data_IF_943206320926
#
_entry.id   IF_943206320926
#
_cell.length_a   1.000
_cell.length_b   1.000
_cell.length_c   1.000
_cell.angle_alpha   90.00
_cell.angle_beta   90.00
_cell.angle_gamma   90.00
#
_symmetry.space_group_name_H-M   'P 1'
#
loop_
_entity.id
_entity.type
_entity.pdbx_description
1 polymer ?
#
# COMPACT_ATOMS: atom_id res chain seq x y z
N UNK A 1 1.53 7.41 -4.24
CA UNK A 1 1.16 8.19 -5.74
C UNK A 1 0.98 7.37 -6.91
N UNK A 2 0.39 7.85 -7.96
CA UNK A 2 0.42 7.22 -9.17
C UNK A 2 0.45 8.20 -10.31
N UNK A 3 0.78 7.80 -11.87
CA UNK A 3 1.00 8.82 -12.68
C UNK A 3 -0.37 8.74 -13.53
N UNK A 4 -0.89 9.71 -13.86
CA UNK A 4 -2.26 9.75 -14.52
C UNK A 4 -1.92 9.17 -16.13
N UNK A 5 -0.90 9.60 -16.91
CA UNK A 5 -0.39 9.67 -18.03
C UNK A 5 -0.37 8.16 -18.64
N UNK A 6 -0.12 7.19 -17.90
CA UNK A 6 0.04 5.82 -18.36
C UNK A 6 -0.30 4.90 -16.96
N UNK A 7 -0.14 5.20 -16.03
CA UNK A 7 -0.36 4.40 -14.86
C UNK A 7 -2.05 3.75 -14.77
N UNK A 8 -1.69 2.25 -14.38
CA UNK A 8 -2.90 1.30 -14.28
C UNK A 8 -2.76 0.50 -13.30
N UNK A 9 -3.67 0.37 -12.36
CA UNK A 9 -3.76 -0.81 -10.92
C UNK A 9 -4.73 -1.72 -12.06
N UNK A 10 -3.93 -3.17 -12.25
CA UNK A 10 -4.84 -3.62 -12.49
C UNK A 10 -4.75 -5.50 -11.59
N UNK A 11 -5.34 -6.06 -11.33
CA UNK A 11 -5.46 -7.50 -11.07
C UNK A 11 -5.88 -8.22 -12.05
N UNK A 12 -4.52 -9.19 -12.57
CA UNK A 12 -5.23 -9.79 -13.92
C UNK A 12 -6.02 -11.46 -13.44
N UNK A 13 -5.56 -12.04 -12.11
CA UNK A 13 -5.54 -13.04 -11.80
C UNK A 13 -6.97 -13.91 -12.28
N UNK A 14 -8.26 -13.21 -12.00
CA UNK A 14 -9.04 -14.11 -12.54
C UNK A 14 -9.27 -14.13 -14.03
N UNK A 15 -9.09 -13.12 -14.91
CA UNK A 15 -8.40 -13.29 -16.15
C UNK A 15 -8.20 -14.47 -16.96
N UNK A 16 -6.77 -14.57 -16.28
CA UNK A 16 -5.83 -15.93 -16.43
C UNK A 16 -6.19 -17.16 -15.36
N UNK A 17 -7.21 -16.86 -14.82
CA UNK A 17 -7.56 -18.25 -14.20
C UNK A 17 -6.77 -18.52 -12.61
N UNK A 18 -6.40 -17.39 -12.19
CA UNK A 18 -5.28 -18.11 -11.20
C UNK A 18 -5.73 -17.53 -9.94
N UNK A 19 -5.18 -18.07 -8.46
CA UNK A 19 -6.18 -17.68 -7.46
C UNK A 19 -4.67 -17.49 -6.59
N UNK A 20 -5.31 -16.23 -5.43
CA UNK A 20 -4.60 -15.42 -5.03
C UNK A 20 -4.20 -15.84 -3.74
N UNK A 21 -2.84 -15.98 -3.46
CA UNK A 21 -2.34 -16.51 -1.95
C UNK A 21 -2.88 -16.04 -1.08
N UNK A 22 -2.77 -16.46 0.21
CA UNK A 22 -4.00 -16.18 1.73
C UNK A 22 -2.93 -15.07 2.03
N UNK A 23 -2.41 -14.65 2.12
CA UNK A 23 -1.01 -13.72 2.42
C UNK A 23 -1.68 -12.06 1.60
N UNK A 24 -1.54 -12.78 0.57
CA UNK A 24 -2.04 -11.75 -0.45
C UNK A 24 -3.28 -10.86 -0.22
N UNK A 25 -4.36 -11.97 -0.42
CA UNK A 25 -5.88 -11.30 -0.27
C UNK A 25 -5.50 -10.69 1.56
N UNK A 26 -4.83 -10.85 2.59
CA UNK A 26 -4.83 -10.32 3.53
C UNK A 26 -4.50 -8.73 3.40
N UNK A 27 -3.46 -9.10 2.43
CA UNK A 27 -2.74 -7.18 2.00
C UNK A 27 -3.68 -6.69 1.52
N UNK A 28 -4.87 -7.47 0.04
CA UNK A 28 -5.52 -6.70 -0.15
C UNK A 28 -6.46 -6.08 0.55
N UNK A 29 -6.88 -6.38 1.51
CA UNK A 29 -8.20 -6.27 2.84
C UNK A 29 -7.50 -5.48 4.14
N UNK A 30 -5.99 -5.56 4.19
CA UNK A 30 -5.67 -4.31 4.88
C UNK A 30 -5.34 -2.71 4.01
N UNK A 31 -4.95 -2.98 2.67
CA UNK A 31 -4.37 -1.85 2.08
C UNK A 31 -5.99 -1.25 1.16
N UNK A 32 -6.59 -2.16 0.76
CA UNK A 32 -7.99 -1.64 0.40
C UNK A 32 -9.17 -1.71 1.17
N UNK A 33 -9.60 -0.94 2.01
CA UNK A 33 -10.07 -0.84 2.96
C UNK A 33 -11.98 -0.80 2.75
N UNK A 34 -12.04 -0.16 1.59
CA UNK A 34 -13.80 -0.02 0.83
C UNK A 34 -14.01 -1.57 0.44
N UNK A 35 -15.06 -2.13 0.72
CA UNK A 35 -15.76 -3.63 0.00
C UNK A 35 -15.89 -3.53 -1.04
N UNK A 36 -15.92 -1.77 -1.67
CA UNK A 36 -16.80 -1.65 -3.20
C UNK A 36 -15.63 -1.75 -3.92
N UNK A 37 -14.55 -0.93 -3.13
CA UNK A 37 -13.00 -1.05 -4.12
C UNK A 37 -12.49 -2.14 -4.36
N UNK A 38 -12.58 -3.31 -3.29
CA UNK A 38 -12.03 -4.99 -3.00
C UNK A 38 -12.72 -5.36 -4.47
N UNK A 39 -14.04 -5.29 -4.25
CA UNK A 39 -14.53 -6.14 -5.76
C UNK A 39 -14.27 -5.71 -6.81
N UNK A 40 -14.44 -4.44 -7.21
CA UNK A 40 -14.03 -3.53 -8.26
C UNK A 40 -12.72 -4.13 -8.67
N UNK A 41 -11.63 -4.33 -7.67
CA UNK A 41 -10.22 -4.21 -7.92
C UNK A 41 -9.99 -5.95 -8.74
N UNK A 42 -10.73 -6.65 -7.73
CA UNK A 42 -10.27 -8.31 -7.61
C UNK A 42 -11.20 -8.59 -8.08
N UNK A 43 -12.40 -8.89 -7.72
CA UNK A 43 -13.84 -9.55 -8.23
C UNK A 43 -13.93 -9.13 -10.02
N UNK A 44 -13.91 -8.19 -10.31
CA UNK A 44 -14.17 -7.30 -10.98
C UNK A 44 -12.84 -6.97 -12.23
N UNK A 45 -11.90 -7.48 -12.04
CA UNK A 45 -10.38 -7.44 -12.64
C UNK A 45 -10.54 -5.91 -13.49
N UNK A 46 -10.90 -5.01 -12.88
CA UNK A 46 -10.83 -3.54 -13.20
C UNK A 46 -9.60 -3.07 -13.48
N UNK A 47 -9.40 -2.42 -14.58
CA UNK A 47 -8.49 -1.34 -14.66
C UNK A 47 -8.38 -0.02 -14.32
N UNK A 48 -7.97 0.23 -13.02
CA UNK A 48 -7.91 1.39 -12.03
C UNK A 48 -6.77 2.30 -12.51
N UNK A 49 -7.31 3.38 -13.11
CA UNK A 49 -6.67 4.56 -13.06
C UNK A 49 -6.30 5.28 -11.72
N UNK A 50 -5.21 6.47 -12.57
CA UNK A 50 -4.44 7.27 -11.12
C UNK A 50 -5.64 7.97 -10.15
N UNK A 51 -6.43 8.83 -10.72
CA UNK A 51 -7.99 9.32 -10.62
C UNK A 51 -8.34 8.76 -9.29
N UNK A 52 -8.71 7.58 -10.22
CA UNK A 52 -9.41 6.37 -9.05
C UNK A 52 -8.97 5.79 -7.97
N UNK A 53 -7.91 5.31 -8.40
CA UNK A 53 -7.10 4.52 -7.30
C UNK A 53 -6.61 5.91 -5.90
N UNK A 54 -6.77 7.02 -6.42
CA UNK A 54 -6.76 7.78 -4.87
C UNK A 54 -8.39 8.14 -4.48
N UNK A 55 -9.37 8.22 -5.27
CA UNK A 55 -10.51 8.02 -4.62
C UNK A 55 -10.76 7.14 -3.99
N UNK A 56 -10.22 5.65 -4.63
CA UNK A 56 -10.61 4.41 -3.86
C UNK A 56 -9.14 4.11 -2.32
N UNK A 57 -8.55 5.23 -2.34
CA UNK A 57 -7.52 5.55 -0.90
C UNK A 57 -6.99 4.35 -1.07
N UNK A 58 -6.62 3.88 -2.26
CA UNK A 58 -5.45 2.89 -2.66
C UNK A 58 -4.29 3.56 -3.12
N UNK A 59 -3.94 4.62 -3.71
CA UNK A 59 -2.71 5.61 -3.76
C UNK A 59 -3.53 6.76 -3.18
N UNK A 60 -1.94 7.45 -2.55
CA UNK A 60 -2.08 8.58 -1.26
C UNK A 60 -2.48 9.79 -2.36
N UNK A 61 -2.06 10.01 -4.13
CA UNK A 61 -2.45 11.03 -5.06
C UNK A 61 -2.17 10.12 -6.36
N UNK A 62 -3.24 11.20 -7.54
CA UNK A 62 -2.31 10.99 -8.60
C UNK A 62 -1.79 12.43 -9.17
N UNK A 63 -0.82 12.12 -10.65
CA UNK A 63 -0.02 13.06 -10.77
C UNK A 63 0.04 13.27 -12.66
N UNK A 64 -0.08 14.40 -13.25
CA UNK A 64 0.32 14.46 -14.65
C UNK A 64 1.29 13.32 -15.01
N UNK A 65 2.61 13.54 -14.98
CA UNK A 65 3.52 13.28 -15.30
C UNK A 65 4.29 11.62 -14.55
N UNK A 66 5.50 11.49 -15.02
CA UNK A 66 6.38 10.06 -13.69
C UNK A 66 7.02 11.31 -13.23
N UNK A 67 7.94 12.59 -13.85
CA UNK A 67 8.43 13.45 -12.92
C UNK A 67 7.67 13.99 -11.54
N UNK A 68 6.45 14.53 -12.06
CA UNK A 68 5.69 15.19 -10.82
C UNK A 68 5.41 13.83 -9.92
N UNK A 69 5.10 12.53 -9.98
CA UNK A 69 5.49 11.28 -8.96
C UNK A 69 6.49 11.61 -8.18
N UNK A 70 7.73 11.22 -9.27
CA UNK A 70 9.07 11.47 -8.29
C UNK A 70 9.31 12.49 -7.45
N UNK A 71 9.06 13.73 -7.94
CA UNK A 71 9.14 15.19 -6.97
C UNK A 71 8.34 15.11 -6.01
N UNK A 72 6.89 14.48 -6.03
CA UNK A 72 5.65 13.97 -4.75
C UNK A 72 6.70 13.57 -3.93
N UNK A 73 6.68 11.96 -4.38
CA UNK A 73 7.36 11.18 -3.46
C UNK A 73 8.86 11.70 -2.37
N UNK A 74 9.54 12.32 -3.48
CA UNK A 74 10.64 12.89 -3.10
C UNK A 74 10.62 14.49 -1.57
N UNK A 75 9.74 15.10 -2.23
CA UNK A 75 8.96 15.84 -0.75
C UNK A 75 8.55 15.26 0.19
N UNK A 76 7.56 14.34 0.03
CA UNK A 76 7.05 13.38 0.95
C UNK A 76 8.22 12.72 1.95
N UNK A 77 9.24 12.25 1.08
CA UNK A 77 10.54 10.88 1.83
C UNK A 77 11.00 12.30 2.59
N UNK A 78 11.50 13.67 1.96
CA UNK A 78 11.86 14.88 3.11
C UNK A 78 11.30 15.25 4.42
N UNK A 79 10.20 15.19 4.00
CA UNK A 79 9.13 15.30 5.25
C UNK A 79 9.47 14.38 6.49
N UNK A 80 9.27 13.29 5.73
CA UNK A 80 9.16 11.47 6.70
C UNK A 80 10.18 12.01 7.36
N UNK A 81 11.63 12.64 6.44
CA UNK A 81 13.03 12.46 6.87
C UNK A 81 13.14 13.12 8.23
N UNK A 82 12.80 14.50 7.89
CA UNK A 82 13.01 15.68 9.17
C UNK A 82 12.57 15.11 10.60
N UNK A 83 11.27 14.27 10.67
CA UNK A 83 10.94 13.47 11.86
C UNK A 83 11.88 12.94 12.57
N UNK A 84 12.93 12.10 12.25
CA UNK A 84 14.20 11.54 12.77
C UNK A 84 13.97 10.35 13.62
N UNK A 85 12.89 9.88 13.12
CA UNK A 85 12.13 8.56 14.17
C UNK A 85 12.79 6.85 14.24
N UNK A 86 13.20 6.70 15.16
CA UNK A 86 13.46 5.27 15.63
C UNK A 86 12.81 4.61 14.20
N UNK A 87 14.33 4.15 13.26
CA UNK A 87 13.52 3.04 12.25
C UNK A 87 13.00 1.83 12.66
N UNK A 88 13.63 1.48 14.01
CA UNK A 88 13.69 0.15 14.40
C UNK A 88 11.95 0.32 15.04
N UNK A 89 11.37 0.87 15.75
CA UNK A 89 9.85 1.22 16.03
C UNK A 89 9.06 1.93 14.73
N UNK A 90 9.49 2.11 13.94
CA UNK A 90 8.83 2.84 12.56
C UNK A 90 8.45 1.17 11.99
N UNK A 91 9.58 0.52 11.46
CA UNK A 91 9.48 -0.90 11.28
C UNK A 91 8.04 -1.53 12.24
N UNK A 92 8.67 -1.89 13.47
CA UNK A 92 7.67 -2.62 14.51
C UNK A 92 6.17 -1.92 14.29
N UNK A 93 5.91 -0.72 14.48
CA UNK A 93 4.41 -0.42 13.80
C UNK A 93 4.10 -0.51 12.97
N UNK A 94 4.75 -0.24 11.68
CA UNK A 94 4.22 -0.38 10.22
C UNK A 94 4.02 -1.97 10.41
N UNK A 95 4.79 -3.49 10.93
CA UNK A 95 4.22 -4.42 11.40
C UNK A 95 3.03 -4.71 11.84
N UNK A 96 2.63 -4.26 13.04
CA UNK A 96 1.95 -4.35 13.61
C UNK A 96 0.26 -3.55 13.32
N UNK A 97 0.36 -2.72 12.23
CA UNK A 97 -0.58 -2.61 11.24
C UNK A 97 -0.97 -3.65 10.19
N UNK A 98 -0.32 -4.97 10.09
CA UNK A 98 -1.13 -5.81 8.88
C UNK A 98 -0.47 -6.98 10.15
N UNK A 99 -0.92 -7.43 11.08
CA UNK A 99 -0.89 -8.77 11.66
C UNK A 99 -1.14 -9.71 11.38
N UNK A 100 -2.55 -9.63 10.38
CA UNK A 100 -2.69 -11.18 9.46
C UNK A 100 -1.58 -11.41 8.23
N UNK A 101 -1.07 -10.45 7.86
CA UNK A 101 0.08 -10.62 6.74
C UNK A 101 1.27 -11.15 7.42
N UNK A 102 1.37 -10.60 8.50
CA UNK A 102 3.00 -10.53 9.43
C UNK A 102 3.18 -11.82 9.62
N UNK A 103 1.69 -12.76 10.01
CA UNK A 103 1.59 -13.84 10.98
C UNK A 103 1.64 -15.21 9.74
N UNK A 104 0.66 -14.67 8.47
CA UNK A 104 0.64 -15.52 7.25
C UNK A 104 2.58 -15.73 7.05
N UNK A 105 3.10 -14.62 6.48
CA UNK A 105 4.47 -14.70 6.29
C UNK A 105 5.33 -14.94 7.61
N UNK A 106 4.54 -15.29 8.40
CA UNK A 106 5.27 -16.01 9.70
C UNK A 106 6.77 -14.70 10.47
N UNK A 107 6.42 -13.68 9.98
CA UNK A 107 6.90 -12.44 10.47
C UNK A 107 6.92 -12.37 12.28
N UNK A 108 7.77 -11.84 12.78
CA UNK A 108 7.85 -11.67 14.53
C UNK A 108 7.91 -10.35 14.57
N UNK A 109 7.09 -10.32 15.31
CA UNK A 109 6.94 -9.19 16.20
C UNK A 109 8.29 -8.81 17.34
N UNK A 110 8.46 -7.71 17.27
CA UNK A 110 9.51 -7.00 18.51
C UNK A 110 8.77 -5.94 19.25
N UNK A 111 9.15 -6.03 20.70
CA UNK A 111 8.78 -4.83 21.38
C UNK A 111 9.90 -3.90 21.56
N UNK A 112 9.96 -3.14 20.62
CA UNK A 112 10.98 -1.50 20.85
C UNK A 112 10.35 -0.39 22.02
N UNK A 113 10.81 -0.51 23.18
CA UNK A 113 10.83 0.49 24.25
C UNK A 113 12.20 1.27 24.16
N UNK A 114 12.17 3.00 24.51
CA UNK A 114 12.77 4.39 24.43
C UNK A 114 13.92 3.76 25.35
N UNK A 115 15.10 3.10 25.05
CA UNK A 115 16.28 3.21 26.23
C UNK A 115 16.13 3.78 27.58
N UNK A 116 15.90 5.52 27.69
CA UNK A 116 15.54 5.94 28.63
C UNK A 116 14.18 6.90 28.26
N UNK A 117 12.73 6.93 29.29
CA UNK A 117 11.65 7.77 29.39
C UNK A 117 12.43 8.75 30.35
#
# INVERSE_FOLDING_TARGET
>A
MMTSSRGVMYMSELDIGMTLPDYFTALIRAKVGSAGARRELVLLATKVGAERAAEMGIVDSAHGSAEEVVDAAMRKAEELGKRRWSGEAYAEIRKALYPEVCGLLGLKDVTVLPSKL
#
